data_IF_505713571098
#
_entry.id   IF_505713571098
#
_cell.length_a   1.000
_cell.length_b   1.000
_cell.length_c   1.000
_cell.angle_alpha   90.00
_cell.angle_beta   90.00
_cell.angle_gamma   90.00
#
_symmetry.space_group_name_H-M   'P 1'
#
loop_
_entity.id
_entity.type
_entity.pdbx_description
1 polymer ?
#
# COMPACT_ATOMS: atom_id res chain seq x y z
N UNK A 1 -5.29 30.95 -0.76
CA UNK A 1 -4.43 30.32 -1.92
C UNK A 1 -4.20 29.13 -2.46
N UNK A 2 -4.12 29.18 -3.35
CA UNK A 2 -3.84 27.62 -4.51
C UNK A 2 -2.85 27.19 -4.10
N UNK A 3 -3.09 25.87 -3.44
CA UNK A 3 -1.95 25.21 -3.43
C UNK A 3 -1.28 24.49 -4.85
N UNK A 4 -0.14 25.17 -5.66
CA UNK A 4 0.10 24.48 -6.34
C UNK A 4 1.04 23.15 -6.12
N UNK A 5 0.63 22.04 -6.68
CA UNK A 5 1.28 21.42 -7.20
C UNK A 5 2.21 20.53 -8.23
N UNK A 6 3.43 20.36 -8.09
CA UNK A 6 3.90 19.38 -9.38
C UNK A 6 4.06 17.46 -9.34
N UNK A 7 4.26 17.61 -10.32
CA UNK A 7 5.53 15.93 -9.91
C UNK A 7 7.40 15.95 -10.12
N UNK A 8 7.50 15.60 -9.29
CA UNK A 8 8.77 15.71 -8.77
C UNK A 8 10.04 14.48 -9.06
N UNK A 9 10.68 14.38 -9.65
CA UNK A 9 11.55 13.23 -9.94
C UNK A 9 12.37 12.90 -8.73
N UNK A 10 11.96 11.55 -7.51
CA UNK A 10 12.61 10.97 -6.54
C UNK A 10 13.96 11.06 -6.38
N UNK A 11 15.05 11.54 -7.66
CA UNK A 11 15.98 10.99 -7.18
C UNK A 11 16.48 12.45 -6.79
N UNK A 12 16.59 12.93 -5.88
CA UNK A 12 17.45 14.47 -5.54
C UNK A 12 18.58 15.03 -6.17
N UNK A 13 19.56 13.81 -6.34
CA UNK A 13 20.74 14.61 -7.86
C UNK A 13 20.09 15.11 -9.09
N UNK A 14 18.60 15.01 -9.62
CA UNK A 14 18.17 14.89 -10.92
C UNK A 14 17.06 16.63 -10.83
N UNK A 15 16.28 16.30 -10.11
CA UNK A 15 15.26 17.52 -9.68
C UNK A 15 14.50 17.92 -10.55
N UNK A 16 14.08 17.21 -11.85
CA UNK A 16 13.49 17.37 -12.77
C UNK A 16 11.84 17.36 -12.16
N UNK A 17 10.92 18.53 -12.90
CA UNK A 17 9.59 18.44 -12.47
C UNK A 17 9.04 18.31 -13.72
N UNK A 18 7.97 18.20 -13.70
CA UNK A 18 6.37 18.63 -14.49
C UNK A 18 5.65 18.91 -13.90
N UNK A 19 4.58 19.50 -14.88
CA UNK A 19 3.19 19.66 -14.46
C UNK A 19 2.51 18.80 -13.96
N UNK A 20 1.50 19.34 -12.83
CA UNK A 20 0.66 18.20 -12.12
C UNK A 20 0.06 17.42 -12.86
N UNK A 21 -0.46 18.21 -14.37
CA UNK A 21 -1.33 17.71 -15.24
C UNK A 21 -0.20 16.60 -16.35
N UNK A 22 0.04 15.47 -15.56
CA UNK A 22 1.11 15.33 -16.98
C UNK A 22 0.71 13.25 -16.52
N UNK A 23 0.65 12.74 -17.85
CA UNK A 23 0.67 10.96 -16.94
C UNK A 23 2.04 10.58 -17.25
N UNK A 24 2.92 11.28 -16.97
CA UNK A 24 4.35 10.60 -16.65
C UNK A 24 4.18 10.08 -15.46
N UNK A 25 4.60 8.92 -15.16
CA UNK A 25 5.04 8.19 -13.93
C UNK A 25 6.79 7.99 -13.42
N UNK A 26 7.58 8.07 -14.96
CA UNK A 26 8.70 8.40 -14.60
C UNK A 26 9.60 9.62 -15.45
N UNK A 27 10.91 9.63 -14.36
CA UNK A 27 11.49 10.63 -15.35
C UNK A 27 11.98 10.80 -16.60
N UNK A 28 11.91 11.40 -17.41
CA UNK A 28 12.86 11.18 -18.59
C UNK A 28 14.23 11.16 -18.44
N UNK A 29 14.49 11.66 -17.71
CA UNK A 29 16.28 12.47 -17.28
C UNK A 29 16.93 10.67 -16.86
N UNK A 30 16.44 10.36 -16.08
CA UNK A 30 17.02 9.39 -15.17
C UNK A 30 16.28 7.86 -15.12
N UNK A 31 15.21 7.99 -15.47
CA UNK A 31 14.25 6.76 -15.47
C UNK A 31 13.73 6.64 -13.72
N UNK A 32 14.25 7.79 -12.41
CA UNK A 32 13.41 7.04 -11.56
C UNK A 32 11.96 7.18 -11.32
N UNK A 33 11.18 6.82 -10.28
CA UNK A 33 9.56 7.21 -10.33
C UNK A 33 9.50 8.78 -10.03
N UNK A 34 7.88 9.09 -9.96
CA UNK A 34 7.97 10.59 -9.83
C UNK A 34 6.76 10.83 -8.63
N UNK A 35 7.24 11.19 -7.71
CA UNK A 35 6.30 11.69 -6.63
C UNK A 35 5.29 13.33 -7.04
N UNK A 36 4.38 13.36 -6.35
CA UNK A 36 3.36 14.42 -5.99
C UNK A 36 3.87 15.31 -4.96
N UNK A 37 4.56 17.33 -5.38
CA UNK A 37 5.20 17.73 -4.81
C UNK A 37 4.22 19.11 -4.23
N UNK A 38 4.01 19.63 -3.21
CA UNK A 38 3.03 20.75 -2.98
C UNK A 38 4.21 21.56 -2.56
N UNK A 39 4.10 22.83 -2.69
CA UNK A 39 5.00 24.03 -2.73
C UNK A 39 4.71 25.09 -1.51
N UNK A 40 3.43 24.34 -0.56
CA UNK A 40 3.07 25.05 0.27
C UNK A 40 2.86 24.42 1.40
N UNK A 41 3.32 24.45 2.81
CA UNK A 41 2.66 23.55 4.01
C UNK A 41 1.71 23.86 4.30
N UNK A 42 0.24 22.75 4.63
CA UNK A 42 -0.83 23.03 4.72
C UNK A 42 -0.87 23.46 6.28
N UNK A 43 -1.73 23.85 6.94
CA UNK A 43 -1.58 24.70 8.37
C UNK A 43 -2.05 23.38 9.31
N UNK A 44 -1.40 22.91 10.68
CA UNK A 44 -1.35 21.97 11.58
C UNK A 44 -2.88 22.27 12.04
N UNK A 45 -3.61 23.45 12.23
CA UNK A 45 -4.86 23.54 12.49
C UNK A 45 -5.75 23.26 11.70
N UNK A 46 -5.47 22.19 10.70
CA UNK A 46 -6.58 21.48 9.81
C UNK A 46 -6.74 20.00 10.86
N UNK A 47 -5.75 19.62 11.53
CA UNK A 47 -6.11 19.15 12.78
C UNK A 47 -7.60 18.59 13.38
N UNK A 48 -8.33 19.89 13.36
CA UNK A 48 -9.16 20.27 13.99
C UNK A 48 -10.19 19.75 13.13
N UNK A 49 -9.98 20.49 12.28
CA UNK A 49 -11.57 19.83 10.59
C UNK A 49 -11.24 18.62 10.60
N UNK A 50 -10.29 18.05 10.48
CA UNK A 50 -10.40 16.43 10.11
C UNK A 50 -10.98 15.59 11.36
N UNK A 51 -10.96 16.43 12.21
CA UNK A 51 -11.59 15.44 13.46
C UNK A 51 -13.07 15.70 13.36
N UNK A 52 -13.22 16.93 12.87
CA UNK A 52 -14.81 17.66 13.44
C UNK A 52 -15.61 16.51 12.08
N UNK A 53 -14.73 16.52 10.71
CA UNK A 53 -15.02 15.25 9.86
C UNK A 53 -15.32 14.24 10.27
N UNK A 54 -14.75 13.62 11.27
CA UNK A 54 -15.05 12.38 11.25
C UNK A 54 -16.83 12.17 11.99
N UNK A 55 -17.85 12.91 12.46
CA UNK A 55 -18.69 13.29 12.21
C UNK A 55 -19.39 14.37 10.81
N UNK A 56 -19.89 13.29 9.84
CA UNK A 56 -19.69 14.13 8.77
C UNK A 56 -21.36 14.45 8.63
N UNK A 57 -22.18 16.07 8.01
CA UNK A 57 -22.97 16.45 8.18
C UNK A 57 -22.86 16.61 6.78
N UNK A 58 -23.35 16.58 5.49
CA UNK A 58 -23.88 16.99 4.39
C UNK A 58 -23.09 16.63 3.02
N UNK A 59 -21.44 16.27 3.06
CA UNK A 59 -20.53 15.60 2.01
C UNK A 59 -20.08 14.44 2.49
N UNK A 60 -20.56 13.43 1.15
CA UNK A 60 -19.82 12.65 1.28
C UNK A 60 -17.92 12.24 1.22
N UNK A 61 -17.77 13.26 0.62
CA UNK A 61 -15.70 13.29 0.82
C UNK A 61 -15.25 13.35 2.46
N UNK A 62 -16.59 13.98 3.16
CA UNK A 62 -16.21 14.47 4.75
C UNK A 62 -16.41 12.92 5.30
N UNK A 63 -16.68 11.73 4.73
CA UNK A 63 -17.24 10.59 5.42
C UNK A 63 -15.50 9.41 4.32
N UNK A 64 -15.23 10.18 3.48
CA UNK A 64 -13.96 9.25 3.05
C UNK A 64 -12.95 9.58 4.06
N UNK A 65 -12.76 8.11 4.40
CA UNK A 65 -10.96 8.36 4.72
C UNK A 65 -9.87 8.55 3.63
N UNK A 66 -9.48 9.18 2.86
CA UNK A 66 -9.17 9.62 1.50
C UNK A 66 -9.35 11.29 1.54
N UNK A 67 -10.98 11.58 1.23
CA UNK A 67 -11.30 13.07 0.96
C UNK A 67 -11.25 13.56 2.31
N UNK A 68 -11.53 13.30 3.11
CA UNK A 68 -11.56 13.73 4.52
C UNK A 68 -10.19 14.88 4.53
N UNK A 69 -9.19 14.22 4.15
CA UNK A 69 -7.80 14.88 3.93
C UNK A 69 -7.68 15.81 3.19
N UNK A 70 -8.44 15.91 2.27
CA UNK A 70 -8.10 16.83 0.49
C UNK A 70 -6.79 18.13 0.69
N UNK A 71 -7.19 18.53 2.00
CA UNK A 71 -6.26 19.82 1.80
C UNK A 71 -4.55 18.97 1.83
N UNK A 72 -4.58 17.82 2.25
CA UNK A 72 -3.45 17.47 2.42
C UNK A 72 -3.03 16.33 0.85
N UNK A 73 -3.89 16.73 0.21
CA UNK A 73 -4.15 15.79 -1.16
C UNK A 73 -3.99 16.91 -2.24
N UNK A 74 -3.71 17.89 -2.31
CA UNK A 74 -4.41 19.07 -3.63
C UNK A 74 -3.84 18.85 -4.50
N UNK A 75 -3.98 18.08 -5.08
CA UNK A 75 -2.93 17.77 -6.56
C UNK A 75 -4.16 18.71 -7.54
N UNK A 76 -5.41 18.59 -7.37
CA UNK A 76 -6.24 19.34 -7.81
C UNK A 76 -6.37 20.60 -8.24
N UNK A 77 -5.56 21.39 -7.38
CA UNK A 77 -5.31 22.73 -7.46
C UNK A 77 -6.53 23.34 -6.65
N UNK A 78 -7.30 22.50 -5.88
CA UNK A 78 -8.43 23.03 -5.07
C UNK A 78 -8.52 24.10 -4.02
N UNK A 79 -8.85 25.27 -4.74
CA UNK A 79 -8.71 26.16 -3.53
C UNK A 79 -9.65 26.05 -2.53
N UNK A 80 -9.09 26.27 -1.43
CA UNK A 80 -10.25 25.51 0.27
C UNK A 80 -11.68 26.29 0.13
N UNK A 81 -11.62 27.34 -0.33
CA UNK A 81 -12.89 28.26 -0.54
C UNK A 81 -14.13 27.53 -1.96
N UNK A 82 -13.81 26.53 -2.52
CA UNK A 82 -14.65 26.17 -3.72
C UNK A 82 -14.62 24.97 -4.10
N UNK A 83 -14.90 23.99 -2.80
CA UNK A 83 -14.72 22.36 -3.11
C UNK A 83 -15.50 22.15 -3.96
N UNK A 84 -16.98 23.05 -4.48
CA UNK A 84 -17.88 22.49 -5.06
C UNK A 84 -17.08 22.63 -6.66
N UNK A 85 -16.43 23.34 -7.47
CA UNK A 85 -16.05 22.94 -8.37
C UNK A 85 -14.81 21.86 -8.96
N UNK A 86 -14.51 21.92 -7.73
CA UNK A 86 -13.33 20.25 -7.62
C UNK A 86 -14.10 19.20 -7.16
N UNK A 87 -15.34 19.44 -6.41
CA UNK A 87 -16.32 17.81 -6.48
C UNK A 87 -15.95 17.58 -7.74
N UNK A 88 -16.25 17.89 -9.15
CA UNK A 88 -16.19 17.41 -10.33
C UNK A 88 -14.83 16.05 -10.62
N UNK A 89 -14.27 16.58 -9.63
CA UNK A 89 -13.33 15.42 -10.40
C UNK A 89 -12.74 14.51 -9.14
N UNK A 90 -13.53 14.99 -8.26
CA UNK A 90 -12.90 13.72 -6.88
C UNK A 90 -13.50 12.38 -6.90
N UNK A 91 -12.90 11.71 -7.51
CA UNK A 91 -13.85 10.05 -6.83
C UNK A 91 -13.92 9.34 -5.81
N UNK A 92 -14.82 9.19 -5.36
CA UNK A 92 -15.33 8.77 -4.27
C UNK A 92 -16.26 7.43 -4.54
N UNK A 93 -16.51 6.35 -3.37
CA UNK A 93 -17.52 5.57 -3.22
C UNK A 93 -18.24 5.69 -2.43
N UNK A 94 -18.89 6.94 -2.44
CA UNK A 94 -20.09 7.36 -1.68
C UNK A 94 -19.48 7.60 -0.37
N UNK A 95 -18.09 7.99 -0.46
CA UNK A 95 -17.53 8.67 1.21
C UNK A 95 -17.26 6.61 1.77
N UNK A 96 -17.00 5.77 1.44
CA UNK A 96 -16.72 4.15 1.72
C UNK A 96 -15.18 4.30 2.11
N UNK A 97 -14.27 4.56 0.89
CA UNK A 97 -12.87 4.10 1.19
C UNK A 97 -12.22 4.91 2.22
N UNK A 98 -11.36 3.85 3.09
CA UNK A 98 -11.04 4.08 4.34
C UNK A 98 -11.36 4.69 5.61
N UNK A 99 -13.01 4.61 5.37
CA UNK A 99 -14.15 5.42 6.51
C UNK A 99 -14.10 4.53 7.57
N UNK A 100 -13.71 3.73 7.73
CA UNK A 100 -13.88 2.32 8.95
C UNK A 100 -12.51 2.04 9.30
N UNK A 101 -11.42 2.42 8.08
CA UNK A 101 -9.86 1.77 8.98
C UNK A 101 -9.29 2.53 9.21
N UNK A 102 -9.38 2.63 10.53
CA UNK A 102 -8.63 2.86 11.93
C UNK A 102 -7.96 1.93 12.66
N UNK A 103 -7.01 2.60 13.38
CA UNK A 103 -6.50 1.25 13.96
C UNK A 103 -7.35 0.92 15.63
N UNK A 104 -7.54 -0.49 15.56
CA UNK A 104 -7.94 -0.69 17.20
C UNK A 104 -7.13 -2.05 17.90
N UNK A 105 -7.79 -1.86 19.07
CA UNK A 105 -7.25 -2.99 19.95
C UNK A 105 -7.41 -4.39 20.06
N UNK A 106 -6.56 -5.60 19.70
CA UNK A 106 -7.38 -6.67 19.90
C UNK A 106 -6.27 -7.74 20.87
N UNK A 107 -7.21 -8.25 21.78
CA UNK A 107 -6.43 -8.56 23.17
C UNK A 107 -5.47 -10.02 22.37
N UNK A 108 -6.28 -10.84 21.79
CA UNK A 108 -5.63 -11.63 22.11
C UNK A 108 -4.48 -11.89 21.09
N UNK A 109 -4.38 -10.85 20.02
CA UNK A 109 -3.05 -10.21 18.98
C UNK A 109 -2.15 -9.56 19.58
N UNK A 110 -2.61 -9.18 20.83
CA UNK A 110 -1.30 -8.68 21.77
C UNK A 110 -1.07 -9.49 22.70
N UNK A 111 -1.49 -10.60 22.96
CA UNK A 111 -1.46 -11.83 24.08
C UNK A 111 -0.06 -12.39 23.25
N UNK A 112 -0.47 -13.23 21.98
CA UNK A 112 0.18 -13.55 21.21
C UNK A 112 1.47 -13.12 20.46
N UNK A 113 1.77 -11.56 20.61
CA UNK A 113 2.33 -11.00 20.27
C UNK A 113 3.88 -10.76 21.35
N UNK A 114 3.20 -10.54 22.46
CA UNK A 114 3.91 -10.26 23.87
C UNK A 114 4.01 -9.16 24.35
N UNK A 115 2.96 -7.70 23.99
CA UNK A 115 3.11 -6.48 23.59
C UNK A 115 1.13 -6.41 24.77
N UNK A 116 1.47 -5.19 25.64
CA UNK A 116 0.70 -4.58 26.36
C UNK A 116 -0.62 -3.90 25.41
N UNK A 117 -1.65 -4.67 25.76
CA UNK A 117 -2.89 -4.30 24.16
C UNK A 117 -2.93 -2.51 24.08
N UNK A 118 -3.17 -1.94 25.21
CA UNK A 118 -2.90 -0.31 25.00
C UNK A 118 -1.43 -0.10 24.10
N UNK A 119 -0.55 -0.88 24.33
CA UNK A 119 0.93 -0.39 23.45
C UNK A 119 0.62 -0.83 21.67
N UNK A 120 -0.41 -1.75 21.28
CA UNK A 120 -0.56 -2.43 20.12
C UNK A 120 -2.09 -2.47 19.76
N UNK A 121 -1.97 -1.88 18.14
CA UNK A 121 -3.10 -1.33 17.45
C UNK A 121 -3.13 -2.00 16.38
N UNK A 122 -4.16 -2.02 15.34
CA UNK A 122 -4.14 -2.93 13.82
C UNK A 122 -5.06 -2.28 13.35
N UNK A 123 -4.62 -1.89 12.34
CA UNK A 123 -6.15 -1.11 11.32
C UNK A 123 -6.04 -1.89 10.16
N UNK A 124 -7.06 -2.11 9.52
CA UNK A 124 -7.89 -3.19 8.89
C UNK A 124 -8.54 -2.64 7.85
N UNK A 125 -7.59 -2.26 6.47
CA UNK A 125 -7.67 -2.45 5.16
C UNK A 125 -8.85 -2.79 4.57
N UNK A 126 -9.16 -3.97 5.83
CA UNK A 126 -10.18 -4.90 4.66
C UNK A 126 -11.49 -4.17 4.39
N UNK A 127 -11.53 -3.26 4.90
CA UNK A 127 -13.14 -2.47 5.65
C UNK A 127 -13.15 -1.46 4.23
N UNK A 128 -12.34 -1.33 3.51
CA UNK A 128 -12.55 -0.57 2.20
C UNK A 128 -13.33 -1.50 1.36
N UNK A 129 -14.09 -0.74 0.15
CA UNK A 129 -15.32 -1.51 -0.21
C UNK A 129 -14.73 -2.62 -1.24
N UNK A 130 -13.31 -2.56 -1.98
CA UNK A 130 -12.75 -3.76 -2.65
C UNK A 130 -12.45 -4.72 -1.86
N UNK A 131 -12.51 -4.70 -0.45
CA UNK A 131 -11.67 -5.35 0.70
C UNK A 131 -10.41 -5.45 0.62
N UNK A 132 -9.46 -4.22 0.16
CA UNK A 132 -7.99 -4.33 0.32
C UNK A 132 -7.88 -2.54 0.68
N UNK A 133 -6.80 -2.13 0.96
CA UNK A 133 -5.90 -0.82 1.36
C UNK A 133 -5.64 -0.15 -0.23
N UNK A 134 -5.77 -0.95 -1.54
CA UNK A 134 -5.66 -0.33 -3.25
C UNK A 134 -6.78 0.61 -3.13
N UNK A 135 -7.83 1.00 -2.22
CA UNK A 135 -8.84 1.65 -2.59
C UNK A 135 -8.92 3.24 -2.50
N UNK A 136 -7.83 3.36 -1.42
CA UNK A 136 -7.24 4.42 -0.84
C UNK A 136 -6.47 4.94 -1.90
N UNK A 137 -5.32 4.75 -2.52
CA UNK A 137 -4.70 5.10 -3.89
C UNK A 137 -5.57 4.78 -4.96
N UNK A 138 -6.67 4.17 -5.29
CA UNK A 138 -7.57 3.99 -6.34
C UNK A 138 -8.33 5.18 -6.53
N UNK A 139 -8.71 5.46 -4.81
CA UNK A 139 -9.54 7.32 -5.76
C UNK A 139 -8.99 8.32 -5.90
N UNK A 140 -7.38 8.38 -4.90
CA UNK A 140 -6.87 9.32 -6.14
C UNK A 140 -6.33 8.87 -7.15
N UNK A 141 -6.18 8.19 -7.97
CA UNK A 141 -5.09 7.78 -9.41
C UNK A 141 -6.62 7.78 -9.83
N UNK A 142 -7.31 7.81 -10.39
CA UNK A 142 -8.82 7.94 -10.97
C UNK A 142 -9.10 8.70 -11.28
N UNK A 143 -9.03 9.94 -9.62
CA UNK A 143 -9.41 11.49 -9.65
C UNK A 143 -8.31 12.15 -10.63
N UNK A 144 -7.16 11.64 -10.70
CA UNK A 144 -6.47 12.38 -11.32
C UNK A 144 -6.39 12.22 -12.90
N UNK A 145 -6.74 10.80 -12.96
CA UNK A 145 -7.25 10.15 -14.83
C UNK A 145 -8.12 11.06 -15.26
N UNK A 146 -8.89 10.97 -14.41
CA UNK A 146 -10.46 12.06 -14.69
C UNK A 146 -9.88 13.38 -14.83
N UNK A 147 -9.39 14.05 -14.76
CA UNK A 147 -8.70 15.42 -14.78
C UNK A 147 -7.70 15.46 -15.89
N UNK A 148 -7.63 14.40 -15.94
CA UNK A 148 -6.71 14.29 -17.68
C UNK A 148 -7.53 13.78 -18.78
N UNK A 149 -8.91 13.43 -18.46
CA UNK A 149 -9.94 13.25 -19.55
C UNK A 149 -9.84 11.66 -20.20
N UNK A 150 -9.32 10.54 -18.98
CA UNK A 150 -9.21 9.70 -19.29
C UNK A 150 -10.48 8.50 -19.66
N UNK A 151 -10.35 7.76 -20.59
CA UNK A 151 -12.11 6.92 -20.57
C UNK A 151 -11.38 5.23 -20.35
N UNK A 152 -10.05 5.03 -20.10
CA UNK A 152 -9.68 3.64 -19.75
C UNK A 152 -8.86 3.50 -18.95
N UNK A 153 -9.60 2.85 -17.84
CA UNK A 153 -8.20 2.76 -16.89
C UNK A 153 -7.45 1.25 -17.09
N UNK A 154 -6.54 1.29 -16.70
CA UNK A 154 -5.47 0.16 -17.19
C UNK A 154 -4.64 -0.43 -15.99
N UNK A 155 -4.34 -1.54 -15.64
CA UNK A 155 -3.52 -2.35 -14.52
C UNK A 155 -3.32 -3.41 -14.98
N UNK A 156 -1.55 -4.20 -14.52
CA UNK A 156 -1.18 -5.26 -14.43
C UNK A 156 -1.66 -5.79 -13.31
N UNK A 157 -2.63 -7.10 -13.13
CA UNK A 157 -2.77 -7.56 -11.63
C UNK A 157 -4.01 -8.55 -11.30
N UNK A 158 -3.08 -9.78 -10.99
CA UNK A 158 -4.24 -10.92 -10.44
C UNK A 158 -4.77 -10.93 -9.42
N UNK A 159 -5.12 -9.73 -8.51
CA UNK A 159 -5.66 -9.61 -7.31
C UNK A 159 -5.99 -8.03 -6.85
N UNK A 160 -5.92 -7.98 -5.70
CA UNK A 160 -6.59 -6.57 -4.80
C UNK A 160 -6.52 -4.98 -5.76
N UNK A 161 -5.69 -5.04 -6.96
CA UNK A 161 -5.48 -4.08 -7.27
C UNK A 161 -6.09 -3.72 -8.64
N UNK A 162 -6.56 -5.07 -9.05
CA UNK A 162 -7.58 -5.21 -10.31
C UNK A 162 -8.66 -5.13 -10.03
N UNK A 163 -9.04 -5.94 -8.56
CA UNK A 163 -10.63 -5.54 -7.90
C UNK A 163 -10.90 -3.99 -8.21
N UNK A 164 -9.93 -3.26 -7.21
CA UNK A 164 -9.97 -2.04 -6.96
C UNK A 164 -10.39 -1.00 -8.33
N UNK A 165 -9.52 -1.39 -9.25
CA UNK A 165 -9.33 -0.74 -10.23
C UNK A 165 -11.05 -0.71 -11.04
N UNK A 166 -11.49 -1.83 -11.38
CA UNK A 166 -12.57 -2.39 -11.88
C UNK A 166 -13.79 -1.65 -10.76
N UNK A 167 -14.18 -1.87 -9.51
CA UNK A 167 -14.88 -1.35 -8.84
C UNK A 167 -14.91 0.53 -9.06
N UNK A 168 -13.93 1.01 -8.90
CA UNK A 168 -13.35 2.47 -9.28
C UNK A 168 -14.19 2.84 -11.03
N UNK A 169 -13.53 2.46 -11.66
CA UNK A 169 -13.52 2.27 -13.08
C UNK A 169 -15.27 2.61 -13.46
N UNK A 170 -15.91 1.43 -13.20
CA UNK A 170 -17.49 1.30 -13.22
C UNK A 170 -17.92 1.88 -12.56
N UNK A 171 -17.87 2.46 -11.44
CA UNK A 171 -18.52 3.91 -10.59
C UNK A 171 -18.36 4.95 -10.79
N UNK A 172 -17.38 5.40 -12.17
CA UNK A 172 -16.96 6.53 -13.16
C UNK A 172 -17.27 6.14 -14.40
N UNK A 173 -18.51 4.99 -14.86
CA UNK A 173 -18.28 4.81 -16.18
C UNK A 173 -17.22 4.72 -17.36
N UNK A 174 -16.02 4.39 -16.33
CA UNK A 174 -14.85 4.22 -17.16
C UNK A 174 -14.50 2.69 -17.75
N UNK A 175 -13.98 2.94 -18.93
CA UNK A 175 -13.92 1.30 -19.07
C UNK A 175 -12.24 0.76 -18.28
N UNK A 176 -12.36 -0.62 -18.17
CA UNK A 176 -11.41 -1.41 -17.20
C UNK A 176 -10.25 -2.38 -18.04
N UNK A 177 -9.52 -2.61 -18.54
CA UNK A 177 -8.60 -3.56 -19.15
C UNK A 177 -7.38 -4.15 -17.98
N UNK A 178 -7.29 -5.28 -17.34
CA UNK A 178 -6.63 -5.72 -16.76
C UNK A 178 -5.91 -6.71 -17.37
N UNK A 179 -4.83 -6.46 -17.29
CA UNK A 179 -3.56 -7.34 -18.01
C UNK A 179 -3.15 -8.75 -17.15
N UNK A 180 -3.29 -9.81 -17.69
CA UNK A 180 -2.47 -10.77 -16.53
C UNK A 180 -2.02 -11.87 -17.52
N UNK A 181 -0.99 -12.82 -17.39
CA UNK A 181 -0.85 -14.16 -18.04
C UNK A 181 -1.39 -14.97 -17.71
N UNK A 182 -0.86 -15.30 -19.15
CA UNK A 182 -2.11 -16.23 -19.39
C UNK A 182 -1.71 -17.93 -18.78
N UNK A 183 -2.59 -18.65 -18.28
CA UNK A 183 -2.53 -19.70 -18.06
C UNK A 183 -2.52 -20.11 -16.22
N UNK A 184 -1.88 -18.19 -15.98
CA UNK A 184 -1.43 -18.97 -14.45
C UNK A 184 -2.50 -18.60 -12.98
N UNK A 185 -3.64 -18.06 -13.18
CA UNK A 185 -4.85 -17.52 -12.66
C UNK A 185 -5.78 -18.33 -11.83
N UNK A 186 -6.07 -18.81 -11.12
CA UNK A 186 -7.04 -19.24 -9.96
C UNK A 186 -8.93 -18.36 -10.29
N UNK A 187 -9.64 -18.48 -10.94
CA UNK A 187 -10.53 -17.62 -11.10
C UNK A 187 -10.97 -16.92 -9.35
N UNK A 188 -11.25 -17.87 -8.88
CA UNK A 188 -11.53 -17.18 -7.84
C UNK A 188 -10.93 -15.72 -7.58
N UNK A 189 -9.36 -15.46 -7.68
CA UNK A 189 -8.96 -13.86 -7.60
C UNK A 189 -8.52 -12.73 -8.61
N UNK A 190 -9.85 -13.25 -9.45
CA UNK A 190 -10.27 -12.14 -10.39
C UNK A 190 -12.23 -11.74 -10.17
N UNK A 191 -12.60 -12.85 -9.70
CA UNK A 191 -13.84 -12.88 -9.70
C UNK A 191 -14.61 -11.32 -9.10
N UNK A 192 -13.62 -10.98 -8.07
CA UNK A 192 -14.47 -9.68 -8.01
C UNK A 192 -14.28 -8.32 -9.72
N UNK A 193 -13.30 -8.12 -10.27
CA UNK A 193 -12.60 -7.80 -11.17
C UNK A 193 -13.50 -7.99 -12.19
N UNK A 194 -14.14 -9.31 -12.53
CA UNK A 194 -14.81 -9.68 -13.54
C UNK A 194 -16.45 -9.33 -13.23
N UNK A 195 -16.74 -9.18 -11.56
CA UNK A 195 -18.29 -8.81 -11.62
C UNK A 195 -18.34 -6.85 -11.81
N UNK A 196 -17.00 -6.40 -11.94
CA UNK A 196 -16.94 -5.06 -12.16
C UNK A 196 -17.14 -4.84 -13.13
N UNK A 197 -17.03 -5.80 -14.73
CA UNK A 197 -16.89 -5.67 -15.86
C UNK A 197 -15.67 -5.24 -16.17
N UNK A 198 -14.68 -5.40 -15.76
CA UNK A 198 -13.09 -5.34 -16.04
C UNK A 198 -12.43 -6.49 -17.23
N UNK A 199 -12.45 -5.72 -18.64
CA UNK A 199 -11.76 -6.29 -19.57
C UNK A 199 -10.44 -7.20 -19.49
N UNK A 200 -10.64 -8.96 -19.64
CA UNK A 200 -9.50 -9.28 -19.17
C UNK A 200 -8.08 -9.52 -20.17
N UNK A 201 -7.49 -8.96 -20.35
CA UNK A 201 -6.26 -8.85 -21.45
C UNK A 201 -5.27 -10.16 -21.44
N UNK A 202 -5.16 -11.17 -21.71
CA UNK A 202 -4.03 -12.46 -21.65
C UNK A 202 -2.89 -12.22 -22.15
N UNK A 203 -1.63 -12.26 -21.36
CA UNK A 203 -0.60 -11.99 -22.09
C UNK A 203 0.43 -13.61 -21.97
N UNK A 204 1.12 -13.48 -23.25
CA UNK A 204 1.63 -14.83 -23.08
C UNK A 204 2.81 -14.16 -22.85
N UNK A 205 3.49 -15.01 -21.29
CA UNK A 205 4.84 -15.08 -20.28
C UNK A 205 4.51 -15.18 -19.19
N UNK A 206 5.12 -14.27 -18.08
CA UNK A 206 4.94 -13.95 -17.08
C UNK A 206 4.18 -12.75 -16.26
N UNK A 207 4.34 -12.14 -15.15
CA UNK A 207 3.47 -10.82 -14.54
C UNK A 207 5.15 -9.78 -15.10
N UNK A 208 5.87 -9.81 -15.23
CA UNK A 208 6.36 -8.60 -15.69
C UNK A 208 6.00 -8.63 -17.47
N UNK A 209 5.68 -9.56 -17.91
CA UNK A 209 5.48 -9.35 -19.34
C UNK A 209 3.77 -8.57 -19.43
N UNK A 210 3.00 -8.85 -18.96
CA UNK A 210 1.72 -8.51 -18.56
C UNK A 210 2.20 -7.08 -18.23
N UNK A 211 2.99 -6.34 -16.73
CA UNK A 211 3.11 -5.70 -16.29
C UNK A 211 3.31 -4.26 -18.28
N UNK A 212 4.40 -4.66 -18.53
CA UNK A 212 5.43 -3.96 -19.15
C UNK A 212 4.05 -3.78 -20.44
N UNK A 213 3.23 -4.97 -20.98
CA UNK A 213 2.45 -4.30 -21.79
C UNK A 213 1.01 -3.42 -21.50
N UNK A 214 0.62 -3.67 -20.27
CA UNK A 214 0.20 -3.00 -19.77
C UNK A 214 0.26 -0.87 -19.67
N UNK A 215 1.64 -1.14 -19.68
CA UNK A 215 2.28 0.26 -19.47
C UNK A 215 2.19 1.06 -21.43
N UNK A 216 2.58 0.10 -22.14
CA UNK A 216 2.48 0.24 -23.50
C UNK A 216 1.10 0.83 -24.17
N UNK A 217 -0.04 -0.23 -23.41
CA UNK A 217 -1.41 0.04 -23.30
C UNK A 217 -2.07 1.57 -23.01
N UNK A 218 -1.18 2.03 -21.97
CA UNK A 218 -1.53 2.91 -21.69
C UNK A 218 -0.75 4.23 -21.91
N UNK A 219 0.04 4.45 -23.01
CA UNK A 219 0.62 5.06 -23.94
C UNK A 219 -0.91 5.44 -25.22
N UNK A 220 -1.90 4.80 -25.27
CA UNK A 220 -2.73 5.09 -26.05
C UNK A 220 -3.92 6.26 -25.60
N UNK A 221 -4.18 7.09 -26.64
CA UNK A 221 -5.00 8.50 -25.84
C UNK A 221 -5.80 7.85 -25.27
N UNK A 222 -6.49 8.51 -24.44
CA UNK A 222 -7.77 8.39 -23.11
C UNK A 222 -7.51 6.99 -22.32
N UNK A 223 -6.48 6.48 -22.31
CA UNK A 223 -5.93 5.65 -21.69
C UNK A 223 -5.38 5.89 -20.31
N UNK A 224 -4.90 5.58 -19.07
CA UNK A 224 -4.70 5.88 -17.87
C UNK A 224 -4.07 4.55 -17.11
N UNK A 225 -2.62 4.51 -16.72
CA UNK A 225 -2.19 3.30 -15.71
C UNK A 225 -2.43 3.27 -14.49
N UNK A 226 -3.10 2.75 -13.69
CA UNK A 226 -3.34 2.69 -12.03
C UNK A 226 -2.67 1.88 -11.40
N UNK A 227 -1.67 1.33 -11.92
CA UNK A 227 -0.41 0.25 -10.83
C UNK A 227 0.54 1.14 -9.80
N UNK A 228 0.99 0.60 -9.20
CA UNK A 228 1.08 0.89 -7.75
C UNK A 228 2.63 2.11 -8.12
N UNK A 229 3.42 2.46 -9.23
CA UNK A 229 4.33 3.08 -9.94
C UNK A 229 3.28 4.66 -10.59
N UNK A 230 2.69 4.70 -10.24
CA UNK A 230 1.46 5.90 -10.64
C UNK A 230 1.55 6.65 -8.96
N UNK A 231 1.80 8.04 -9.65
CA UNK A 231 2.41 8.83 -8.30
C UNK A 231 1.03 9.39 -7.34
N UNK A 232 0.00 9.17 -8.04
CA UNK A 232 -1.35 9.65 -7.55
C UNK A 232 -1.85 8.28 -6.32
N UNK A 233 -1.63 6.80 -6.80
CA UNK A 233 -1.76 6.02 -5.96
C UNK A 233 -0.84 6.09 -4.84
N UNK A 234 0.18 6.81 -4.81
CA UNK A 234 1.00 7.03 -3.70
C UNK A 234 0.07 7.98 -2.74
N UNK A 235 -0.66 9.29 -3.53
CA UNK A 235 -1.37 9.85 -2.91
C UNK A 235 -2.77 9.81 -2.00
N UNK A 236 -3.29 8.83 -2.75
CA UNK A 236 -4.45 8.65 -1.67
C UNK A 236 -3.73 7.53 -0.45
N UNK A 237 -2.79 6.28 -0.74
CA UNK A 237 -2.38 5.87 -0.09
C UNK A 237 -1.93 6.51 1.38
N UNK A 238 -1.13 7.55 1.15
CA UNK A 238 -0.66 8.33 2.34
C UNK A 238 -2.17 8.49 3.39
N UNK A 239 -2.65 8.29 3.41
CA UNK A 239 -3.77 9.00 3.81
C UNK A 239 -4.11 7.83 5.15
N UNK A 240 -3.18 6.60 4.65
CA UNK A 240 -3.26 5.58 5.56
C UNK A 240 -3.12 5.90 7.12
N UNK A 241 -1.42 5.91 6.98
CA UNK A 241 -0.89 6.89 8.29
C UNK A 241 -2.04 7.75 8.99
N UNK A 242 -2.03 8.61 8.09
CA UNK A 242 -2.94 10.04 8.37
C UNK A 242 -4.16 9.51 10.26
N UNK A 243 -5.00 8.27 9.34
CA UNK A 243 -5.88 7.85 10.01
C UNK A 243 -5.68 7.14 11.38
N UNK A 244 -4.30 6.90 11.30
CA UNK A 244 -3.82 5.86 12.38
C UNK A 244 -3.40 7.46 13.39
N UNK A 245 -2.33 8.22 12.84
CA UNK A 245 -2.05 9.54 13.79
C UNK A 245 -3.53 10.22 14.33
N UNK A 246 -4.11 10.37 13.21
CA UNK A 246 -5.49 11.01 13.87
C UNK A 246 -6.04 10.07 14.69
N UNK A 247 -6.40 9.00 14.68
CA UNK A 247 -7.17 8.12 15.82
C UNK A 247 -6.05 7.99 17.54
N UNK A 248 -4.67 8.33 17.19
CA UNK A 248 -4.04 8.60 18.09
C UNK A 248 -3.64 10.03 18.74
N UNK A 249 -4.63 10.57 18.21
CA UNK A 249 -4.64 11.71 18.87
C UNK A 249 -3.36 12.91 18.09
N UNK A 250 -2.60 12.36 17.06
CA UNK A 250 -1.19 12.73 16.24
C UNK A 250 0.00 12.82 17.08
N UNK A 251 -0.47 11.81 18.64
CA UNK A 251 1.00 11.15 19.09
C UNK A 251 1.42 10.27 17.90
N UNK A 252 2.63 10.39 17.73
CA UNK A 252 3.23 9.33 16.24
C UNK A 252 3.96 8.18 17.52
N UNK A 253 3.28 7.04 17.46
CA UNK A 253 3.71 5.52 17.58
C UNK A 253 5.61 5.19 17.41
N UNK A 254 5.97 4.01 17.98
CA UNK A 254 7.25 3.93 17.67
C UNK A 254 7.37 2.97 16.76
N UNK A 255 6.74 2.52 15.90
CA UNK A 255 6.54 1.57 14.68
C UNK A 255 5.30 1.58 14.06
N UNK A 256 5.50 1.71 13.14
CA UNK A 256 4.62 1.21 12.07
C UNK A 256 5.01 0.14 10.93
N UNK A 257 4.04 -0.97 10.96
CA UNK A 257 4.49 -2.06 10.31
C UNK A 257 3.45 -2.63 9.21
N UNK A 258 4.90 -2.63 8.05
CA UNK A 258 3.68 -3.41 6.67
C UNK A 258 3.71 -4.82 6.34
N UNK A 259 3.25 -5.20 5.72
CA UNK A 259 3.39 -6.40 4.87
C UNK A 259 4.23 -5.80 3.61
N UNK A 260 5.61 -6.36 3.12
CA UNK A 260 6.58 -5.74 2.11
C UNK A 260 5.95 -6.80 1.04
N UNK A 261 5.35 -6.15 -0.21
CA UNK A 261 5.75 -7.12 -2.05
C UNK A 261 5.85 -5.63 -2.30
N UNK A 262 5.05 -5.17 -3.45
CA UNK A 262 5.13 -4.09 -4.05
C UNK A 262 6.13 -2.95 -3.85
N UNK A 263 6.08 -3.06 -2.49
CA UNK A 263 6.72 -1.56 -1.93
C UNK A 263 5.67 -0.01 -1.94
N UNK A 264 4.51 -0.20 -2.53
CA UNK A 264 3.87 1.03 -2.83
C UNK A 264 3.24 0.72 -1.09
N UNK A 265 2.51 0.42 -0.52
CA UNK A 265 1.97 1.10 0.93
C UNK A 265 3.18 1.75 1.73
N UNK A 266 4.87 1.08 1.75
CA UNK A 266 5.77 1.57 2.40
C UNK A 266 6.10 2.56 1.90
N UNK A 267 6.38 2.59 0.41
CA UNK A 267 6.15 4.29 0.01
C UNK A 267 5.79 5.40 0.36
N UNK A 268 3.59 4.79 0.50
CA UNK A 268 3.30 6.01 0.27
C UNK A 268 3.32 6.24 2.24
N UNK A 269 3.39 5.50 3.16
CA UNK A 269 4.12 5.85 4.81
C UNK A 269 5.02 6.81 4.51
N UNK A 270 6.16 6.20 4.25
CA UNK A 270 7.48 7.34 3.71
C UNK A 270 6.93 8.64 3.51
N UNK A 271 6.57 8.62 2.67
CA UNK A 271 6.07 10.05 2.36
C UNK A 271 5.28 10.71 2.86
N UNK A 272 3.99 10.27 3.53
CA UNK A 272 3.36 10.51 4.43
C UNK A 272 4.14 11.60 5.56
N UNK A 273 5.25 10.70 6.35
CA UNK A 273 6.07 10.98 7.79
C UNK A 273 7.12 12.12 6.82
N UNK A 274 7.40 11.85 6.01
CA UNK A 274 8.23 13.01 5.20
C UNK A 274 7.95 14.02 5.55
N UNK A 275 6.38 14.52 4.77
CA UNK A 275 5.66 15.35 4.52
C UNK A 275 5.01 16.37 6.23
N UNK A 276 4.25 15.13 6.56
CA UNK A 276 4.47 15.81 7.90
C UNK A 276 5.39 16.25 8.54
N UNK A 277 6.77 16.20 8.84
CA UNK A 277 7.78 15.85 9.37
C UNK A 277 8.16 17.41 8.81
N UNK A 278 8.58 17.83 7.70
CA UNK A 278 8.54 18.92 6.97
C UNK A 278 7.92 20.04 7.32
N UNK A 279 6.40 19.73 7.21
CA UNK A 279 5.37 20.47 7.52
C UNK A 279 5.38 20.93 9.09
N UNK A 280 6.13 20.34 9.63
CA UNK A 280 5.68 20.21 11.64
C UNK A 280 4.98 19.94 11.95
N UNK A 281 3.94 19.14 11.47
CA UNK A 281 2.81 18.61 12.11
C UNK A 281 3.32 17.24 13.34
N UNK A 282 4.37 16.69 12.97
CA UNK A 282 5.03 15.36 13.69
C UNK A 282 6.54 16.59 14.19
N UNK A 283 7.00 15.90 15.13
CA UNK A 283 8.27 15.89 15.71
C UNK A 283 9.18 15.01 15.88
N UNK A 284 8.65 13.60 15.87
CA UNK A 284 9.31 12.27 16.14
C UNK A 284 8.79 11.99 14.41
N UNK A 285 9.80 10.98 14.30
CA UNK A 285 9.36 10.03 13.49
C UNK A 285 9.36 8.93 13.79
N UNK A 286 8.12 8.13 13.07
CA UNK A 286 8.43 6.32 13.42
C UNK A 286 9.09 5.44 12.79
N UNK A 287 9.71 4.26 12.89
CA UNK A 287 10.19 3.67 12.93
C UNK A 287 9.13 2.61 11.51
N UNK A 288 9.37 2.72 10.12
CA UNK A 288 9.13 1.49 9.47
C UNK A 288 9.61 -0.12 9.71
N UNK A 289 8.72 -1.08 10.13
CA UNK A 289 8.97 -2.31 9.40
C UNK A 289 8.28 -2.50 8.50
N UNK A 290 9.07 -3.57 7.50
CA UNK A 290 8.64 -4.06 6.45
C UNK A 290 9.03 -5.48 6.52
N UNK A 291 7.81 -6.25 6.50
CA UNK A 291 7.45 -7.93 6.76
C UNK A 291 7.67 -8.18 5.65
N UNK A 292 8.24 -9.33 4.57
CA UNK A 292 8.04 -9.92 3.64
C UNK A 292 7.98 -11.54 3.94
N UNK A 293 7.19 -12.17 2.98
CA UNK A 293 7.12 -13.51 3.49
C UNK A 293 8.64 -14.32 3.14
N UNK A 294 9.06 -15.34 3.90
CA UNK A 294 10.34 -16.14 3.42
C UNK A 294 10.52 -16.11 1.94
N UNK A 295 9.88 -16.61 1.20
CA UNK A 295 9.75 -17.54 0.50
C UNK A 295 9.11 -16.16 -1.11
N UNK A 296 8.95 -15.30 -0.78
CA UNK A 296 9.47 -13.88 -1.52
C UNK A 296 9.90 -12.60 -1.08
N UNK A 297 11.32 -12.45 -0.31
CA UNK A 297 12.16 -11.90 0.59
C UNK A 297 13.25 -10.89 -0.15
N UNK A 298 13.13 -10.83 -1.53
CA UNK A 298 14.12 -9.75 -1.78
C UNK A 298 14.59 -8.71 -1.70
N UNK A 299 13.56 -7.57 -1.03
CA UNK A 299 14.17 -6.72 0.20
C UNK A 299 14.90 -6.86 0.99
N UNK A 300 14.16 -8.16 1.95
CA UNK A 300 15.34 -8.87 3.09
C UNK A 300 16.48 -9.10 2.40
N UNK A 301 16.36 -10.12 1.45
CA UNK A 301 17.80 -10.53 1.00
C UNK A 301 18.90 -9.30 0.96
N UNK A 302 18.38 -8.50 0.38
CA UNK A 302 19.41 -6.94 -0.36
C UNK A 302 19.65 -6.01 0.97
N UNK A 303 18.66 -5.29 2.01
CA UNK A 303 18.50 -4.70 2.57
C UNK A 303 19.60 -5.01 3.76
N UNK A 304 19.88 -6.56 4.09
CA UNK A 304 19.78 -6.80 5.39
C UNK A 304 21.65 -7.39 4.37
N UNK A 305 21.70 -7.49 3.63
CA UNK A 305 23.07 -7.81 3.37
C UNK A 305 23.04 -9.46 3.27
N UNK A 306 22.40 -9.95 3.05
CA UNK A 306 22.10 -11.69 2.86
C UNK A 306 22.50 -12.46 1.27
N UNK A 307 22.28 -11.38 0.01
CA UNK A 307 22.92 -11.49 -0.30
C UNK A 307 24.29 -10.99 -1.21
N UNK A 308 24.88 -11.36 -1.23
CA UNK A 308 26.80 -10.85 -1.80
C UNK A 308 27.08 -10.19 -0.53
N UNK A 309 26.82 -10.29 0.54
CA UNK A 309 27.23 -9.65 1.99
C UNK A 309 27.04 -8.04 1.58
N UNK A 310 26.82 -7.34 0.80
CA UNK A 310 26.53 -5.87 0.38
C UNK A 310 24.94 -5.57 0.65
N UNK A 311 24.54 -4.53 1.44
CA UNK A 311 23.85 -4.01 1.78
C UNK A 311 23.18 -2.73 0.89
N UNK A 312 21.79 -3.11 0.31
CA UNK A 312 21.48 -2.04 -0.18
C UNK A 312 20.54 -0.58 0.47
N UNK A 313 21.04 0.11 -0.23
CA UNK A 313 20.73 1.26 1.15
C UNK A 313 20.49 2.39 -0.31
N UNK A 314 19.08 3.37 0.41
CA UNK A 314 19.13 4.87 -0.57
C UNK A 314 20.06 5.67 -0.69
N UNK A 315 21.14 5.88 0.01
CA UNK A 315 22.14 6.33 -0.40
C UNK A 315 22.02 8.21 -1.20
N UNK A 316 21.12 8.55 -0.33
CA UNK A 316 20.97 10.10 -0.89
C UNK A 316 20.36 10.04 -2.50
N UNK A 317 19.65 8.82 -2.57
CA UNK A 317 19.07 8.32 -4.19
C UNK A 317 19.75 8.38 -4.88
N UNK A 318 21.00 7.35 -4.50
CA UNK A 318 22.46 6.69 -5.66
C UNK A 318 21.82 5.62 -4.92
N UNK A 319 21.19 4.75 -4.81
CA UNK A 319 20.97 2.90 -4.42
C UNK A 319 21.27 2.55 -5.39
N UNK A 320 22.49 1.19 -4.73
CA UNK A 320 23.12 0.49 -6.02
C UNK A 320 22.06 -0.70 -6.79
N UNK A 321 21.74 0.12 -7.62
CA UNK A 321 20.93 -0.44 -8.79
C UNK A 321 21.63 -1.88 -9.35
N UNK A 322 22.89 -1.72 -9.62
CA UNK A 322 23.72 -3.30 -10.33
C UNK A 322 23.56 -4.55 -9.14
N UNK A 323 23.42 -4.29 -7.75
CA UNK A 323 22.87 -5.39 -6.82
C UNK A 323 21.86 -5.56 -6.95
N UNK A 324 20.67 -4.89 -7.26
CA UNK A 324 19.81 -5.49 -7.55
C UNK A 324 19.43 -6.32 -8.93
N UNK A 325 20.15 -5.73 -9.72
CA UNK A 325 20.11 -5.91 -10.84
C UNK A 325 21.28 -7.54 -11.66
N UNK A 326 22.31 -8.05 -10.24
CA UNK A 326 22.68 -8.78 -9.80
C UNK A 326 21.35 -9.94 -8.94
N UNK A 327 20.82 -9.69 -8.05
CA UNK A 327 20.05 -10.46 -7.56
C UNK A 327 18.71 -10.83 -8.68
N UNK A 328 18.14 -10.13 -9.29
CA UNK A 328 17.49 -10.29 -10.34
C UNK A 328 18.00 -11.67 -11.54
N UNK A 329 18.93 -11.23 -11.47
CA UNK A 329 19.28 -12.22 -12.91
C UNK A 329 19.58 -13.57 -12.35
N UNK A 330 20.42 -13.62 -10.92
CA UNK A 330 20.27 -14.75 -10.40
C UNK A 330 19.53 -15.58 -9.91
N UNK A 331 17.92 -14.83 -9.57
CA UNK A 331 16.79 -15.27 -9.58
C UNK A 331 15.93 -15.72 -10.68
N UNK A 332 16.19 -15.14 -11.80
CA UNK A 332 15.65 -15.96 -12.96
C UNK A 332 16.73 -17.49 -13.16
N UNK A 333 17.89 -17.43 -13.03
CA UNK A 333 18.58 -18.71 -12.82
C UNK A 333 18.17 -19.74 -11.83
N UNK A 334 18.20 -18.84 -10.93
CA UNK A 334 18.09 -19.88 -9.43
C UNK A 334 15.98 -20.46 -8.87
N UNK A 335 15.62 -21.38 -9.10
CA UNK A 335 14.44 -21.52 -8.95
C UNK A 335 14.00 -21.27 -7.42
N UNK A 336 14.76 -21.27 -6.35
CA UNK A 336 14.65 -21.37 -5.35
C UNK A 336 14.38 -19.89 -4.77
N UNK A 337 15.26 -18.73 -5.50
CA UNK A 337 15.35 -17.58 -5.39
C UNK A 337 14.10 -16.87 -6.16
N UNK A 338 13.25 -17.84 -6.42
CA UNK A 338 11.49 -17.27 -7.47
C UNK A 338 10.55 -17.19 -6.35
N UNK A 339 9.35 -16.17 -6.10
CA UNK A 339 8.90 -15.98 -5.27
C UNK A 339 7.62 -16.95 -5.23
N UNK A 340 7.64 -17.74 -4.19
CA UNK A 340 6.68 -18.80 -3.90
C UNK A 340 6.19 -18.82 -2.45
N UNK A 341 5.08 -17.84 -2.37
CA UNK A 341 4.37 -18.07 -1.14
C UNK A 341 2.79 -18.22 -0.89
N UNK A 342 2.65 -18.26 0.17
CA UNK A 342 0.71 -18.73 0.12
C UNK A 342 -0.38 -17.19 0.14
N UNK A 343 0.97 -16.69 0.36
CA UNK A 343 0.57 -14.93 0.54
C UNK A 343 0.42 -14.35 -0.54
N UNK A 344 -0.27 -14.44 -1.89
CA UNK A 344 -0.15 -13.83 -3.01
C UNK A 344 -0.39 -12.65 -3.12
N UNK A 345 -0.83 -11.45 -2.47
CA UNK A 345 -0.64 -9.92 -2.49
C UNK A 345 0.58 -9.65 -2.18
N UNK A 346 1.91 -10.27 -1.82
CA UNK A 346 2.86 -10.02 -1.26
C UNK A 346 4.32 -10.71 -1.91
N UNK A 347 3.85 -11.70 -2.89
CA UNK A 347 4.58 -12.60 -3.65
C UNK A 347 4.96 -12.07 -5.36
N UNK A 348 5.98 -11.16 -4.57
CA UNK A 348 6.34 -10.05 -5.64
C UNK A 348 8.04 -10.45 -5.43
N UNK A 349 8.51 -10.66 -6.67
CA UNK A 349 10.29 -11.09 -6.95
C UNK A 349 10.61 -9.42 -7.38
N UNK A 350 10.01 -9.05 -8.06
CA UNK A 350 10.72 -7.53 -8.50
C UNK A 350 9.83 -6.49 -8.09
N UNK A 351 10.05 -5.92 -6.68
CA UNK A 351 9.04 -4.59 -6.38
C UNK A 351 9.42 -3.00 -7.02
N UNK A 352 8.35 -2.85 -7.41
CA UNK A 352 8.03 -2.18 -8.70
C UNK A 352 8.33 -0.61 -7.47
N UNK A 353 8.30 -0.34 -6.35
CA UNK A 353 8.46 0.92 -5.94
C UNK A 353 9.94 0.33 -5.02
N UNK A 354 10.73 -0.08 -5.10
CA UNK A 354 11.91 -0.04 -4.43
C UNK A 354 12.80 0.84 -3.96
N UNK A 355 13.32 1.93 -4.56
CA UNK A 355 13.91 2.76 -4.41
C UNK A 355 12.93 3.83 -3.70
N UNK A 356 11.72 4.27 -3.48
CA UNK A 356 10.92 4.34 -2.96
C UNK A 356 10.25 4.19 -1.37
N UNK A 357 10.69 2.68 -1.51
CA UNK A 357 10.95 2.23 -0.46
C UNK A 357 11.84 2.38 0.47
N UNK A 358 13.34 2.17 -0.14
CA UNK A 358 14.50 2.82 0.51
C UNK A 358 14.58 3.72 1.59
N UNK A 359 14.30 4.82 0.36
CA UNK A 359 14.00 6.30 0.92
C UNK A 359 12.81 6.34 1.71
N UNK A 360 12.37 5.64 1.93
CA UNK A 360 11.07 5.76 3.29
C UNK A 360 11.60 4.83 4.16
N UNK A 361 12.35 3.77 4.15
CA UNK A 361 13.07 3.30 5.58
C UNK A 361 14.54 4.11 5.71
N UNK A 362 15.13 4.54 4.89
CA UNK A 362 16.15 5.62 5.14
C UNK A 362 15.67 6.66 5.92
N UNK A 363 14.89 7.23 5.86
CA UNK A 363 14.20 8.55 6.28
C UNK A 363 13.75 8.21 8.04
N UNK A 364 13.36 6.61 8.25
CA UNK A 364 12.34 6.41 9.29
C UNK A 364 13.82 5.67 9.94
N UNK A 365 14.83 5.69 9.43
CA UNK A 365 15.62 4.36 10.28
C UNK A 365 15.01 3.23 10.66
N UNK A 366 14.41 2.58 9.06
CA UNK A 366 13.79 1.41 9.11
C UNK A 366 14.43 0.31 9.19
N UNK A 367 13.44 -1.04 9.20
CA UNK A 367 13.71 -2.17 9.29
C UNK A 367 12.92 -3.14 8.28
N UNK A 368 13.94 -4.76 7.92
CA UNK A 368 13.11 -5.13 7.01
C UNK A 368 13.34 -6.26 7.40
N UNK A 369 12.43 -6.96 8.15
CA UNK A 369 12.42 -8.60 8.02
C UNK A 369 11.19 -9.58 7.38
N UNK A 370 11.92 -11.22 7.76
CA UNK A 370 10.75 -11.75 7.27
C UNK A 370 10.10 -13.08 7.97
N UNK A 371 8.70 -13.18 7.52
CA UNK A 371 8.53 -14.24 7.80
C UNK A 371 7.80 -15.73 7.27
N UNK A 372 7.77 -16.82 7.85
CA UNK A 372 6.75 -18.27 6.92
C UNK A 372 5.52 -17.78 6.55
N UNK A 373 5.11 -18.47 5.94
CA UNK A 373 3.60 -19.24 5.37
C UNK A 373 2.96 -19.41 6.70
N UNK A 374 3.63 -20.62 7.47
CA UNK A 374 3.19 -20.47 8.90
C UNK A 374 3.10 -19.65 9.92
N UNK A 375 4.00 -18.91 10.53
CA UNK A 375 3.89 -17.40 11.07
C UNK A 375 2.51 -16.60 10.39
N UNK A 376 2.86 -16.12 9.17
CA UNK A 376 1.55 -15.17 8.27
C UNK A 376 -0.23 -16.24 8.84
N UNK A 377 -0.03 -17.68 8.29
CA UNK A 377 -1.51 -17.96 9.00
C UNK A 377 -1.83 -18.05 10.26
N UNK A 378 -0.39 -18.19 11.25
CA UNK A 378 -1.20 -17.79 12.75
C UNK A 378 -1.20 -16.72 13.17
N UNK A 379 -1.19 -15.70 12.35
CA UNK A 379 -1.14 -14.06 12.29
C UNK A 379 -2.41 -13.82 12.04
N UNK A 380 -2.68 -14.41 10.92
CA UNK A 380 -4.29 -14.64 10.47
C UNK A 380 -5.18 -14.95 11.39
N UNK A 381 -4.80 -16.20 11.76
CA UNK A 381 -5.70 -16.93 12.59
C UNK A 381 -6.23 -15.88 13.86
N UNK A 382 -5.23 -15.75 14.06
CA UNK A 382 -4.84 -14.69 16.00
C UNK A 382 -5.92 -13.52 15.51
N UNK A 383 -6.24 -12.92 14.62
CA UNK A 383 -6.79 -11.68 14.49
C UNK A 383 -8.12 -12.26 14.14
N UNK A 384 -8.83 -13.26 13.19
CA UNK A 384 -9.80 -14.27 13.37
C UNK A 384 -10.74 -14.27 15.04
N UNK A 385 -9.57 -14.86 15.74
CA UNK A 385 -10.19 -14.86 16.74
C UNK A 385 -10.80 -13.62 17.95
N UNK A 386 -10.42 -12.28 17.35
CA UNK A 386 -10.73 -11.57 17.89
C UNK A 386 -11.68 -10.87 16.72
N UNK A 387 -12.46 -11.39 16.17
CA UNK A 387 -13.78 -11.55 15.57
C UNK A 387 -13.21 -9.82 13.93
N UNK A 388 -11.96 -10.12 13.50
CA UNK A 388 -12.02 -9.46 12.56
C UNK A 388 -11.29 -10.30 11.55
N UNK A 389 -11.51 -9.81 10.00
CA UNK A 389 -11.37 -10.42 8.76
C UNK A 389 -9.56 -9.65 8.47
N UNK A 390 -9.14 -10.91 7.68
CA UNK A 390 -7.57 -10.16 7.45
C UNK A 390 -7.34 -11.41 6.13
N UNK A 391 -6.35 -11.31 5.08
CA UNK A 391 -6.24 -11.78 3.98
C UNK A 391 -4.36 -12.16 4.79
N UNK A 392 -3.73 -13.54 4.13
CA UNK A 392 -3.15 -13.91 4.95
C UNK A 392 -1.97 -12.91 4.95
N UNK A 393 -1.53 -12.13 4.08
CA UNK A 393 -0.77 -11.17 3.75
C UNK A 393 -0.90 -10.28 4.84
N UNK A 394 -1.39 -9.63 5.14
CA UNK A 394 -1.73 -8.89 6.58
C UNK A 394 -1.30 -9.41 7.88
N UNK A 395 -1.48 -10.90 8.02
CA UNK A 395 -1.08 -11.96 9.03
C UNK A 395 0.67 -11.66 8.82
N UNK A 396 1.20 -11.38 7.68
CA UNK A 396 3.03 -10.91 8.14
C UNK A 396 3.15 -9.76 9.39
N UNK A 397 2.03 -8.71 9.44
CA UNK A 397 2.50 -7.64 10.03
C UNK A 397 2.53 -8.17 11.54
N UNK A 398 1.35 -8.93 11.85
CA UNK A 398 1.19 -9.82 12.97
C UNK A 398 2.29 -10.71 13.39
N UNK A 399 2.55 -11.54 12.66
CA UNK A 399 4.22 -12.40 13.11
C UNK A 399 5.56 -11.64 12.81
N UNK A 400 5.07 -10.28 11.95
CA UNK A 400 6.63 -9.74 12.04
C UNK A 400 6.94 -9.04 13.23
N UNK A 401 6.05 -8.60 13.88
CA UNK A 401 5.79 -7.61 14.99
C UNK A 401 6.03 -8.60 16.35
N UNK A 402 5.50 -10.21 16.28
CA UNK A 402 6.34 -11.26 17.22
C UNK A 402 7.34 -11.14 17.06
N UNK A 403 7.69 -11.52 16.08
CA UNK A 403 9.63 -12.07 15.50
C UNK A 403 10.28 -10.50 15.79
N UNK A 404 10.04 -9.31 15.78
CA UNK A 404 10.76 -8.38 15.88
C UNK A 404 10.73 -8.08 17.90
N UNK A 405 9.55 -8.89 18.18
CA UNK A 405 9.39 -8.78 20.19
C UNK A 405 10.47 -9.81 20.32
N UNK A 406 10.03 -10.86 19.93
CA UNK A 406 10.93 -12.19 20.04
C UNK A 406 12.29 -11.23 20.06
N UNK A 407 13.06 -11.11 19.42
CA UNK A 407 14.34 -10.46 18.83
C UNK A 407 14.82 -9.30 19.55
N UNK A 408 13.67 -8.54 20.90
CA UNK A 408 13.98 -7.67 21.46
C UNK A 408 14.10 -5.90 20.61
N UNK A 409 13.84 -5.76 19.28
CA UNK A 409 13.71 -4.89 18.68
C UNK A 409 12.84 -4.22 18.63
N UNK A 410 11.51 -4.89 18.68
CA UNK A 410 10.35 -3.94 19.66
C UNK A 410 10.42 -4.01 21.04
N UNK A 411 10.24 -3.20 21.67
CA UNK A 411 10.34 -3.12 23.18
C UNK A 411 9.03 -3.75 23.03
N UNK A 412 8.86 -3.94 24.91
CA UNK A 412 7.54 -4.27 25.10
C UNK A 412 6.50 -3.12 25.70
N UNK A 413 6.73 -1.98 25.92
CA UNK A 413 6.82 -0.74 26.04
C UNK A 413 6.39 0.20 24.81
N UNK A 414 6.82 -0.09 23.37
CA UNK A 414 6.65 0.60 22.63
C UNK A 414 5.26 0.57 21.62
N UNK A 415 4.55 1.60 21.33
CA UNK A 415 3.64 2.01 20.33
C UNK A 415 3.67 1.47 19.24
N UNK A 416 2.89 0.28 19.00
CA UNK A 416 3.05 -0.24 17.33
C UNK A 416 1.57 0.11 16.75
N UNK A 417 1.96 0.14 15.64
CA UNK A 417 0.84 -0.18 15.11
C UNK A 417 0.65 -0.77 13.52
N UNK A 418 0.06 -1.68 13.74
CA UNK A 418 0.52 -2.96 11.94
C UNK A 418 -0.87 -2.61 11.33
N UNK A 419 -0.31 -2.78 9.91
CA UNK A 419 -2.11 -2.35 9.03
C UNK A 419 -1.65 -3.98 8.69
N UNK A 420 -2.76 -4.21 8.48
CA UNK A 420 -4.23 -5.41 7.88
C UNK A 420 -4.56 -5.11 6.62
N UNK A 421 -4.15 -5.29 5.61
CA UNK A 421 -3.71 -4.63 4.11
C UNK A 421 -5.15 -4.99 3.38
N UNK A 422 -5.83 -6.03 3.77
CA UNK A 422 -6.89 -6.50 2.96
C UNK A 422 -7.63 -7.60 4.08
N UNK A 423 -8.58 -8.31 3.34
CA UNK A 423 -10.21 -9.32 4.33
C UNK A 423 -9.29 -10.18 3.02
N UNK A 424 -9.92 -11.75 3.86
CA UNK A 424 -9.60 -12.68 3.35
C UNK A 424 -10.46 -13.35 2.15
N UNK A 425 -10.08 -13.75 1.00
CA UNK A 425 -10.41 -14.12 -0.49
C UNK A 425 -10.33 -15.39 -1.02
N UNK A 426 -9.58 -15.70 -0.09
CA UNK A 426 -8.96 -17.51 -0.51
C UNK A 426 -9.52 -18.64 0.32
N UNK A 427 -10.52 -18.83 0.31
CA UNK A 427 -11.54 -19.23 0.90
C UNK A 427 -10.80 -20.90 1.72
N UNK A 428 -10.25 -21.80 1.14
CA UNK A 428 -10.30 -22.74 1.18
C UNK A 428 -8.60 -22.95 2.27
N UNK A 429 -8.05 -21.46 2.46
CA UNK A 429 -6.89 -21.08 3.25
C UNK A 429 -7.00 -21.87 4.91
N UNK A 430 -8.22 -20.65 5.50
CA UNK A 430 -8.59 -21.02 6.56
C UNK A 430 -9.52 -22.44 7.24
N UNK A 431 -9.91 -22.91 6.05
CA UNK A 431 -10.44 -24.37 6.42
C UNK A 431 -9.24 -25.37 6.50
N UNK A 432 -8.40 -24.90 5.72
CA UNK A 432 -7.43 -25.62 5.85
C UNK A 432 -6.56 -25.62 7.21
N UNK A 433 -6.53 -24.44 7.63
CA UNK A 433 -5.48 -24.05 8.54
C UNK A 433 -6.35 -24.77 9.83
N UNK A 434 -7.75 -24.56 10.06
CA UNK A 434 -8.12 -25.08 11.27
C UNK A 434 -8.90 -26.53 11.17
N UNK A 435 -8.65 -27.05 9.93
CA UNK A 435 -8.92 -28.63 10.08
C UNK A 435 -7.34 -29.31 10.52
N UNK A 436 -6.10 -28.29 10.42
CA UNK A 436 -5.05 -29.25 11.14
C UNK A 436 -4.55 -28.76 12.04
N UNK A 437 -4.77 -30.33 13.10
CA UNK A 437 -4.49 -30.10 15.31
C UNK A 437 -3.05 -29.84 15.03
N UNK A 438 -2.49 -29.58 14.15
CA UNK A 438 -0.67 -29.40 14.44
C UNK A 438 -0.62 -27.49 14.11
N UNK A 439 -1.51 -27.20 14.20
CA UNK A 439 -1.51 -25.70 13.48
C UNK A 439 -1.78 -24.91 15.24
N UNK A 440 -1.35 -23.38 15.44
CA UNK A 440 -1.24 -23.06 17.09
C UNK A 440 -2.70 -22.71 17.16
N UNK A 441 -3.66 -22.50 16.32
CA UNK A 441 -5.19 -21.91 16.48
C UNK A 441 -5.93 -23.01 16.10
N UNK A 442 -5.58 -24.24 15.91
CA UNK A 442 -6.24 -24.90 14.99
C UNK A 442 -7.54 -25.43 15.94
N UNK A 443 -9.01 -25.20 15.06
CA UNK A 443 -10.68 -25.34 15.60
C UNK A 443 -11.01 -26.72 14.86
N UNK A 444 -10.48 -27.66 14.81
CA UNK A 444 -11.06 -28.81 13.86
C UNK A 444 -12.58 -29.03 14.21
N UNK A 445 -13.57 -29.46 12.74
CA UNK A 445 -14.81 -29.62 13.50
C UNK A 445 -14.84 -31.35 14.48
N UNK A 446 -15.69 -31.02 15.29
CA UNK A 446 -16.22 -31.78 16.42
C UNK A 446 -16.78 -32.68 15.89
N UNK A 447 -16.40 -34.12 15.44
CA UNK A 447 -17.11 -35.17 14.66
C UNK A 447 -18.35 -35.83 15.73
#
# INVERSE_FOLDING_TARGET
>A
MIQKAKLVCINPKCGKTYPIRSTAIKCESCNYLLDVKYEQAPSSKLKETFYERRNPQGSIYNESGVWRFRELLNFCEIETEDIEQCAKYLVSLDGAEGRQSKPYHMTKVSEFIGIENENVMFQPEGYNPSGSFKDNGMSAAVTHGKMMGAKKIICASTGNTSASAGMFAANENMECDVYIPDGQIAPGKLSQAYQFGTQMVKVNGNFDDAFTKSLQAAEEPGSYTVNSVNPFRIEGQKTIPFRALETLEWEVPDWLVYPGGALGNTSSCGKSLMELYEWGWIKKIPRIAVINASGANTLYQLYNGIFDDEKLRWNDGAPNFELIERFYNKMNEDETLKPKTKATAIQIGKPSNIAKGLRALDFTDGIVEEVSDKEMLDGMSVVGLNGFDCEMASGASVAGIKKLRDKEIIKKDDKVVGILTGRQKEPLLPIDYHNDPANRFARPPKI
#
